data_IF_886042110644
#
_entry.id   IF_886042110644
#
_cell.length_a   1.000
_cell.length_b   1.000
_cell.length_c   1.000
_cell.angle_alpha   90.00
_cell.angle_beta   90.00
_cell.angle_gamma   90.00
#
_symmetry.space_group_name_H-M   'P 1'
#
loop_
_entity.id
_entity.type
_entity.pdbx_description
1 polymer ?
#
# COMPACT_ATOMS: atom_id res chain seq x y z
N UNK A 1 -9.48 -101.79 8.35
CA UNK A 1 -10.62 -102.98 8.60
C UNK A 1 -11.52 -102.43 9.30
N UNK A 2 -12.52 -102.98 9.07
CA UNK A 2 -14.11 -102.83 9.98
C UNK A 2 -14.27 -101.48 10.93
N UNK A 3 -15.20 -100.34 10.66
CA UNK A 3 -16.52 -100.87 10.53
C UNK A 3 -17.12 -100.24 11.79
N UNK A 4 -18.10 -99.80 11.78
CA UNK A 4 -19.82 -100.24 12.34
C UNK A 4 -19.78 -100.29 14.10
N UNK A 5 -20.60 -99.98 14.86
CA UNK A 5 -21.96 -99.23 14.58
C UNK A 5 -23.15 -99.38 16.00
N UNK A 6 -23.38 -98.06 16.05
CA UNK A 6 -24.73 -98.23 16.84
C UNK A 6 -24.59 -98.27 18.48
N UNK A 7 -25.58 -97.89 19.52
CA UNK A 7 -27.15 -97.29 19.30
C UNK A 7 -26.94 -96.48 20.57
N UNK A 8 -28.30 -95.73 21.17
CA UNK A 8 -28.58 -94.60 21.97
C UNK A 8 -29.02 -94.99 23.16
N UNK A 9 -29.21 -93.39 23.96
CA UNK A 9 -30.31 -93.12 25.00
C UNK A 9 -30.67 -91.93 25.39
N UNK A 10 -31.57 -91.45 24.64
CA UNK A 10 -31.92 -90.17 25.20
C UNK A 10 -32.51 -90.10 26.82
N UNK A 11 -32.20 -89.14 27.26
CA UNK A 11 -33.34 -88.58 28.32
C UNK A 11 -33.08 -87.21 28.32
N UNK A 12 -33.95 -85.97 28.01
CA UNK A 12 -33.62 -84.38 28.22
C UNK A 12 -34.00 -84.38 29.81
N UNK A 13 -32.91 -83.22 30.39
CA UNK A 13 -33.97 -82.49 31.49
C UNK A 13 -33.16 -80.81 31.21
N UNK A 14 -33.35 -79.94 31.27
CA UNK A 14 -33.61 -78.81 31.18
C UNK A 14 -32.45 -78.10 31.39
N UNK A 15 -31.73 -77.34 31.23
CA UNK A 15 -30.21 -76.32 31.53
C UNK A 15 -30.77 -74.99 31.62
N UNK A 16 -30.85 -74.26 32.46
CA UNK A 16 -30.88 -72.69 32.74
C UNK A 16 -29.23 -72.07 32.50
N UNK A 17 -29.15 -71.42 31.24
CA UNK A 17 -28.16 -71.06 30.63
C UNK A 17 -27.61 -69.48 31.52
N UNK A 18 -26.81 -69.12 32.32
CA UNK A 18 -26.09 -67.87 32.60
C UNK A 18 -25.60 -67.81 31.68
N UNK A 19 -25.39 -66.22 31.71
CA UNK A 19 -24.65 -65.83 30.37
C UNK A 19 -23.49 -64.79 30.89
N UNK A 20 -22.30 -65.05 30.11
CA UNK A 20 -21.16 -64.69 31.00
C UNK A 20 -21.19 -62.77 30.54
N UNK A 21 -20.37 -62.29 31.86
CA UNK A 21 -20.18 -61.09 31.81
C UNK A 21 -18.32 -61.10 30.84
N UNK A 22 -18.57 -60.02 29.46
CA UNK A 22 -17.65 -59.79 29.03
C UNK A 22 -17.07 -58.35 29.05
N UNK A 23 -16.03 -57.77 29.38
CA UNK A 23 -15.40 -56.42 29.90
C UNK A 23 -14.81 -56.05 28.50
N UNK A 24 -15.13 -55.26 28.00
CA UNK A 24 -14.46 -54.75 26.71
C UNK A 24 -13.09 -53.66 27.33
N UNK A 25 -12.21 -53.08 26.66
CA UNK A 25 -11.45 -52.41 27.24
C UNK A 25 -11.77 -50.71 26.44
N UNK A 26 -11.88 -49.94 27.14
CA UNK A 26 -12.47 -48.69 26.81
C UNK A 26 -11.19 -48.03 25.60
N UNK A 27 -10.75 -48.13 24.96
CA UNK A 27 -10.51 -47.25 24.05
C UNK A 27 -10.01 -45.57 24.01
N UNK A 28 -8.85 -44.85 25.18
CA UNK A 28 -8.69 -43.60 25.50
C UNK A 28 -8.82 -43.39 24.08
N UNK A 29 -9.74 -42.31 23.23
CA UNK A 29 -9.57 -41.56 22.37
C UNK A 29 -8.63 -40.45 22.68
N UNK A 30 -7.60 -39.71 22.94
CA UNK A 30 -7.14 -38.49 22.92
C UNK A 30 -7.61 -38.08 21.71
N UNK A 31 -8.46 -37.28 22.28
CA UNK A 31 -9.37 -36.21 21.38
C UNK A 31 -7.79 -35.02 21.40
N UNK A 32 -7.60 -34.97 20.19
CA UNK A 32 -7.34 -33.91 19.37
C UNK A 32 -8.27 -32.95 19.73
N UNK A 33 -7.33 -31.75 20.45
CA UNK A 33 -8.43 -30.33 20.43
C UNK A 33 -7.90 -29.83 19.39
N UNK A 34 -8.93 -29.86 18.54
CA UNK A 34 -9.05 -28.86 17.28
C UNK A 34 -9.57 -27.37 18.06
N UNK A 35 -8.58 -27.03 18.31
CA UNK A 35 -9.04 -25.49 19.07
C UNK A 35 -9.85 -25.02 17.41
N UNK A 36 -10.92 -25.47 17.40
CA UNK A 36 -11.84 -24.48 16.40
C UNK A 36 -12.21 -23.44 17.53
N UNK A 37 -11.49 -22.26 16.25
CA UNK A 37 -12.72 -20.89 17.11
C UNK A 37 -13.64 -21.20 17.35
N UNK A 38 -13.48 -21.37 19.06
CA UNK A 38 -15.12 -21.57 19.46
C UNK A 38 -15.28 -20.59 19.13
N UNK A 39 -16.25 -19.81 18.63
CA UNK A 39 -17.27 -18.64 18.93
C UNK A 39 -17.77 -18.88 20.16
N UNK A 40 -17.76 -18.35 21.03
CA UNK A 40 -18.31 -18.01 22.54
C UNK A 40 -20.04 -18.04 22.26
N UNK A 41 -20.77 -18.75 23.19
CA UNK A 41 -22.09 -18.43 23.23
C UNK A 41 -22.43 -17.18 23.18
N UNK A 42 -23.51 -16.49 23.01
CA UNK A 42 -23.85 -15.12 23.17
C UNK A 42 -22.40 -13.51 22.98
N UNK A 43 -21.33 -14.41 22.16
CA UNK A 43 -20.95 -12.90 21.63
C UNK A 43 -21.36 -12.26 20.66
N UNK A 44 -21.28 -10.63 21.05
CA UNK A 44 -21.64 -10.09 20.13
C UNK A 44 -20.44 -9.58 18.90
N UNK A 45 -19.33 -10.47 19.02
CA UNK A 45 -18.52 -10.15 17.81
C UNK A 45 -17.95 -11.43 17.27
N UNK A 46 -17.22 -11.61 15.63
CA UNK A 46 -16.93 -12.30 15.15
C UNK A 46 -15.35 -13.39 15.95
N UNK A 47 -15.26 -14.34 16.07
CA UNK A 47 -14.06 -14.54 16.49
C UNK A 47 -13.18 -15.38 15.26
N UNK A 48 -13.08 -14.86 14.67
CA UNK A 48 -12.16 -14.53 13.36
C UNK A 48 -10.85 -14.31 12.78
N UNK A 49 -9.45 -14.32 12.86
CA UNK A 49 -8.95 -13.90 12.79
C UNK A 49 -8.86 -12.38 11.47
N UNK A 50 -8.64 -13.12 10.84
CA UNK A 50 -9.30 -11.97 9.41
C UNK A 50 -10.12 -11.10 9.66
N UNK A 51 -10.89 -11.14 10.63
CA UNK A 51 -12.45 -10.16 10.84
C UNK A 51 -12.22 -9.68 12.35
N UNK A 52 -11.44 -8.26 12.14
CA UNK A 52 -11.18 -7.71 13.62
C UNK A 52 -12.78 -7.11 13.88
N UNK A 53 -12.58 -6.90 14.99
CA UNK A 53 -14.15 -6.44 15.81
C UNK A 53 -15.15 -6.44 14.71
N UNK A 54 -15.48 -7.00 13.71
CA UNK A 54 -17.08 -7.65 13.20
C UNK A 54 -17.90 -8.06 14.29
N UNK A 55 -18.98 -7.05 14.28
CA UNK A 55 -20.24 -7.13 15.64
C UNK A 55 -21.33 -7.87 14.42
N UNK A 56 -21.83 -9.06 14.97
CA UNK A 56 -23.04 -9.85 14.47
C UNK A 56 -24.07 -8.41 14.17
N UNK A 57 -24.65 -8.38 13.18
CA UNK A 57 -25.93 -7.92 12.90
C UNK A 57 -26.99 -8.60 12.00
N UNK A 58 -28.28 -8.81 12.69
CA UNK A 58 -29.34 -9.82 12.50
C UNK A 58 -30.23 -8.91 10.96
N UNK A 59 -29.69 -7.62 10.62
CA UNK A 59 -29.93 -7.30 9.32
C UNK A 59 -28.90 -7.59 7.99
N UNK A 60 -29.57 -7.71 7.07
CA UNK A 60 -28.67 -7.79 5.78
C UNK A 60 -28.67 -6.75 4.87
N UNK A 61 -27.43 -6.04 5.19
CA UNK A 61 -27.25 -4.53 4.54
C UNK A 61 -26.19 -4.49 3.95
N UNK A 62 -25.84 -4.09 2.50
CA UNK A 62 -25.15 -3.91 1.69
C UNK A 62 -24.75 -2.47 1.96
N UNK A 63 -23.25 -1.94 1.82
CA UNK A 63 -22.71 -0.82 1.83
C UNK A 63 -22.37 -0.63 0.38
N UNK A 64 -23.56 0.54 -0.03
CA UNK A 64 -22.54 1.07 -1.48
C UNK A 64 -21.85 2.02 -1.53
N UNK A 65 -20.78 2.54 -2.49
CA UNK A 65 -20.64 3.86 -1.67
C UNK A 65 -21.25 4.76 -2.11
N UNK A 66 -22.60 4.99 -2.87
CA UNK A 66 -23.25 6.14 -2.72
C UNK A 66 -24.07 6.49 -1.09
N UNK A 67 -23.89 5.50 -0.43
CA UNK A 67 -24.28 5.32 1.09
C UNK A 67 -23.07 6.67 1.58
N UNK A 68 -22.06 6.57 1.62
CA UNK A 68 -20.71 7.23 2.25
C UNK A 68 -20.86 8.47 1.31
N UNK A 69 -20.95 10.03 2.05
CA UNK A 69 -20.26 10.92 1.19
C UNK A 69 -18.75 11.25 1.16
N UNK A 70 -18.32 11.83 -0.05
CA UNK A 70 -17.52 11.76 -0.37
C UNK A 70 -16.34 12.62 0.56
N UNK A 71 -15.01 12.15 1.00
CA UNK A 71 -14.18 12.92 1.76
C UNK A 71 -14.10 14.12 1.35
N UNK A 72 -13.63 14.67 2.63
CA UNK A 72 -13.66 16.30 2.51
C UNK A 72 -12.37 16.48 2.32
N UNK A 73 -12.73 17.64 1.36
CA UNK A 73 -11.19 18.11 1.16
C UNK A 73 -10.73 19.00 2.19
N UNK A 74 -9.63 19.01 2.29
CA UNK A 74 -8.37 20.15 3.22
C UNK A 74 -8.12 21.27 2.88
N UNK A 75 -8.50 22.13 3.13
CA UNK A 75 -7.87 23.74 2.35
C UNK A 75 -7.83 24.79 3.49
N UNK A 76 -6.57 25.64 3.85
CA UNK A 76 -6.21 26.35 4.17
C UNK A 76 -6.10 28.19 3.73
N UNK A 77 -6.09 28.01 2.30
CA UNK A 77 -5.74 29.38 1.53
C UNK A 77 -7.27 29.11 0.71
N UNK A 78 -8.14 30.42 0.11
CA UNK A 78 -8.98 30.39 -0.74
C UNK A 78 -8.10 30.84 -1.66
N UNK A 79 -8.86 31.31 -3.37
CA UNK A 79 -8.61 31.25 -4.49
C UNK A 79 -7.82 32.69 -4.81
N UNK A 80 -7.87 33.58 -3.60
CA UNK A 80 -7.96 35.05 -3.46
C UNK A 80 -6.49 35.34 -2.57
N UNK A 81 -6.55 34.04 -2.25
CA UNK A 81 -5.08 34.01 -1.13
C UNK A 81 -5.42 34.20 -0.29
N UNK A 82 -6.48 34.85 0.62
CA UNK A 82 -7.03 34.90 2.18
C UNK A 82 -7.37 33.32 2.75
N UNK A 83 -6.74 33.92 3.79
CA UNK A 83 -6.39 32.26 4.84
C UNK A 83 -8.33 32.32 5.31
N UNK A 84 -8.93 30.82 5.31
CA UNK A 84 -10.04 30.64 5.17
C UNK A 84 -10.10 30.22 7.08
N UNK A 85 -9.31 29.51 7.60
CA UNK A 85 -9.24 29.18 8.49
C UNK A 85 -8.36 29.95 9.48
N UNK A 86 -9.29 30.43 10.80
CA UNK A 86 -8.67 31.28 11.16
C UNK A 86 -7.86 30.64 12.46
N UNK A 87 -7.78 29.69 12.21
CA UNK A 87 -6.93 29.35 13.51
C UNK A 87 -5.61 28.94 13.10
N UNK A 88 -5.78 28.63 11.79
CA UNK A 88 -4.13 28.29 11.31
C UNK A 88 -3.06 29.48 11.49
N UNK A 89 -2.04 28.49 12.05
CA UNK A 89 -0.76 29.56 12.34
C UNK A 89 0.60 29.00 11.03
N UNK A 90 0.77 30.08 10.36
CA UNK A 90 1.61 29.43 9.22
C UNK A 90 3.10 29.41 10.00
N UNK A 91 3.49 28.39 10.38
CA UNK A 91 4.81 27.58 10.77
C UNK A 91 5.95 28.28 9.57
N UNK A 92 6.08 29.09 9.15
CA UNK A 92 7.16 29.62 7.99
C UNK A 92 7.16 31.20 8.20
N UNK A 93 8.52 31.39 8.10
CA UNK A 93 9.19 32.56 7.66
C UNK A 93 8.67 33.04 6.44
N UNK A 94 8.45 34.38 5.99
CA UNK A 94 8.23 35.10 4.50
C UNK A 94 9.24 34.88 3.72
N UNK A 95 10.47 34.51 4.28
CA UNK A 95 11.69 34.30 3.40
C UNK A 95 11.66 32.91 2.60
N UNK A 96 11.41 32.34 3.74
CA UNK A 96 10.78 30.60 3.22
C UNK A 96 9.15 30.47 2.35
N UNK A 97 8.35 31.40 2.62
CA UNK A 97 7.41 31.19 1.50
C UNK A 97 7.63 31.78 0.21
N UNK A 98 8.74 32.91 -0.04
CA UNK A 98 9.11 33.38 -0.97
C UNK A 98 10.18 32.72 -2.09
N UNK A 99 11.11 31.71 -0.96
CA UNK A 99 11.57 30.56 -1.68
C UNK A 99 10.60 29.71 -2.23
N UNK A 100 9.52 29.15 -1.52
CA UNK A 100 8.82 28.19 -2.59
C UNK A 100 8.10 29.00 -3.43
N UNK A 101 7.67 29.87 -3.73
CA UNK A 101 7.18 30.62 -4.76
C UNK A 101 8.12 30.72 -5.70
N UNK A 102 9.71 31.13 -5.24
CA UNK A 102 10.37 31.48 -6.52
C UNK A 102 10.59 29.81 -7.05
N UNK A 103 10.69 28.87 -6.03
CA UNK A 103 10.91 27.40 -6.52
C UNK A 103 9.69 26.92 -7.69
N UNK A 104 8.49 27.18 -7.08
CA UNK A 104 7.45 27.12 -8.20
C UNK A 104 7.45 27.90 -9.79
N UNK A 105 7.44 29.15 -9.69
CA UNK A 105 7.75 29.90 -10.45
C UNK A 105 8.48 29.21 -11.38
N UNK A 106 10.07 29.42 -11.05
CA UNK A 106 11.20 28.66 -11.88
C UNK A 106 11.08 27.27 -12.56
N UNK A 107 9.92 26.58 -11.77
CA UNK A 107 9.57 24.85 -12.43
C UNK A 107 8.68 25.71 -13.85
N UNK A 108 7.70 26.47 -13.42
CA UNK A 108 6.67 26.67 -14.52
C UNK A 108 7.31 27.44 -16.01
N UNK A 109 8.29 28.13 -15.46
CA UNK A 109 9.24 28.84 -16.82
C UNK A 109 10.23 27.85 -16.92
N UNK A 110 11.00 27.13 -16.77
CA UNK A 110 11.52 26.04 -17.06
C UNK A 110 10.68 24.88 -18.10
N UNK A 111 9.75 24.35 -17.86
CA UNK A 111 8.71 23.64 -18.09
C UNK A 111 8.26 24.45 -19.63
N UNK A 112 7.80 25.51 -19.72
CA UNK A 112 7.79 26.71 -20.81
C UNK A 112 8.68 26.36 -22.06
N UNK A 113 10.11 26.58 -21.80
CA UNK A 113 11.24 26.57 -22.09
C UNK A 113 11.95 25.55 -22.92
N UNK A 114 11.83 24.02 -22.01
CA UNK A 114 11.89 22.85 -22.46
C UNK A 114 10.72 22.53 -22.99
N UNK A 115 9.79 22.62 -22.99
CA UNK A 115 8.27 22.19 -23.78
C UNK A 115 9.05 22.49 -25.34
N UNK A 116 9.06 23.92 -25.40
CA UNK A 116 8.98 24.69 -26.88
C UNK A 116 10.57 23.97 -27.44
N UNK A 117 11.24 23.97 -26.75
CA UNK A 117 12.40 23.37 -27.09
C UNK A 117 12.58 22.02 -27.63
N UNK A 118 11.23 21.33 -26.55
CA UNK A 118 11.32 20.11 -27.65
C UNK A 118 10.42 19.76 -28.60
N UNK A 119 9.78 20.78 -29.10
CA UNK A 119 8.49 20.76 -29.79
C UNK A 119 9.53 21.05 -31.28
N UNK A 120 10.72 22.04 -30.98
CA UNK A 120 11.66 22.18 -31.79
C UNK A 120 12.67 21.21 -32.07
N UNK A 121 12.38 19.68 -31.63
CA UNK A 121 13.90 19.15 -31.78
C UNK A 121 14.73 18.73 -31.12
N UNK A 122 14.50 19.59 -30.26
CA UNK A 122 16.17 19.66 -29.53
C UNK A 122 16.37 18.94 -28.16
N UNK A 123 15.66 18.35 -27.85
CA UNK A 123 15.54 17.38 -27.03
C UNK A 123 14.52 16.30 -27.35
N UNK A 124 14.31 14.97 -27.07
CA UNK A 124 13.70 14.02 -27.99
C UNK A 124 12.14 14.35 -27.19
N UNK A 125 12.31 13.89 -25.38
CA UNK A 125 10.76 13.71 -24.96
C UNK A 125 10.86 15.03 -23.74
N UNK A 126 9.85 15.87 -23.52
CA UNK A 126 9.49 16.56 -22.33
C UNK A 126 8.22 16.39 -21.53
N UNK A 127 8.16 16.54 -20.44
CA UNK A 127 6.61 16.98 -19.68
C UNK A 127 6.33 17.60 -18.99
N UNK A 128 5.71 18.86 -19.19
CA UNK A 128 5.27 19.50 -18.35
C UNK A 128 4.52 19.43 -16.70
N UNK A 129 5.06 19.84 -15.48
CA UNK A 129 4.79 19.70 -14.30
C UNK A 129 2.86 21.01 -14.10
N UNK A 130 2.61 21.55 -15.29
CA UNK A 130 1.82 22.69 -14.92
C UNK A 130 0.72 22.80 -13.87
N UNK A 131 0.30 23.22 -12.70
CA UNK A 131 -0.40 23.15 -11.84
C UNK A 131 -0.42 22.29 -10.87
N UNK A 132 0.89 21.30 -10.74
CA UNK A 132 1.28 20.66 -9.79
C UNK A 132 2.80 21.18 -9.24
N UNK A 133 2.95 22.25 -9.27
CA UNK A 133 4.31 23.21 -8.78
C UNK A 133 4.05 22.86 -7.37
N UNK A 134 2.57 23.94 -6.92
CA UNK A 134 2.54 23.70 -5.71
C UNK A 134 2.59 22.52 -4.53
N UNK A 135 2.32 21.50 -5.39
CA UNK A 135 1.83 19.80 -4.75
C UNK A 135 3.68 19.91 -4.42
N UNK A 136 4.37 19.84 -5.59
CA UNK A 136 6.13 18.93 -5.38
C UNK A 136 6.45 20.06 -4.93
N UNK A 137 6.51 21.41 -4.82
CA UNK A 137 7.12 21.93 -4.07
C UNK A 137 7.26 22.01 -2.38
N UNK A 138 5.54 22.09 -2.15
CA UNK A 138 4.89 22.57 -0.78
C UNK A 138 5.27 20.75 0.03
N UNK A 139 5.25 19.89 -0.90
CA UNK A 139 5.41 18.18 -0.05
C UNK A 139 6.48 18.09 0.28
N UNK A 140 7.57 18.69 -0.46
CA UNK A 140 9.31 18.25 -0.35
C UNK A 140 9.66 19.57 0.96
N UNK A 141 8.92 20.58 1.04
CA UNK A 141 9.15 21.37 1.69
C UNK A 141 9.64 21.24 3.40
N UNK A 142 8.62 20.28 3.67
CA UNK A 142 8.60 19.64 4.63
C UNK A 142 9.34 18.68 5.60
N UNK A 143 10.13 17.90 4.27
CA UNK A 143 10.81 16.62 4.54
C UNK A 143 12.36 17.19 5.16
N UNK A 144 13.00 16.29 5.85
CA UNK A 144 14.18 16.49 6.19
C UNK A 144 14.82 15.89 4.93
N UNK A 145 16.44 16.56 4.67
CA UNK A 145 17.17 16.21 3.61
C UNK A 145 17.36 14.82 3.56
N UNK A 146 17.47 14.24 4.73
CA UNK A 146 17.84 12.62 4.88
C UNK A 146 16.50 11.57 4.28
N UNK A 147 15.13 12.47 4.01
CA UNK A 147 14.17 11.65 3.77
C UNK A 147 14.11 11.09 2.59
N UNK A 148 14.12 9.76 2.18
CA UNK A 148 14.00 9.17 0.82
C UNK A 148 13.49 9.82 0.25
N UNK A 149 13.44 10.07 -1.20
CA UNK A 149 11.97 10.09 -2.09
C UNK A 149 11.81 9.00 -3.04
N UNK A 150 10.83 9.25 -3.59
CA UNK A 150 10.55 8.31 -4.78
C UNK A 150 9.42 9.02 -5.39
N UNK A 151 9.93 9.33 -6.71
CA UNK A 151 8.82 9.89 -7.93
C UNK A 151 8.51 9.65 -8.83
N UNK A 152 7.09 9.94 -9.15
CA UNK A 152 7.06 9.25 -10.99
C UNK A 152 8.07 10.19 -11.48
N UNK A 153 6.95 11.40 -12.56
CA UNK A 153 7.65 11.69 -13.55
C UNK A 153 7.18 13.62 -13.85
N UNK A 154 6.17 13.96 -12.49
CA UNK A 154 5.97 15.52 -12.92
C UNK A 154 6.40 16.38 -11.17
N UNK A 155 7.29 15.29 -10.34
CA UNK A 155 7.93 16.03 -9.16
C UNK A 155 8.94 16.99 -9.22
N UNK A 156 9.09 17.40 -10.59
CA UNK A 156 10.27 18.71 -10.98
C UNK A 156 10.43 19.39 -9.42
N UNK A 157 9.63 19.31 -9.10
CA UNK A 157 9.08 20.78 -7.73
C UNK A 157 9.84 20.08 -6.71
N UNK A 158 9.88 19.04 -6.64
CA UNK A 158 10.65 17.85 -5.15
C UNK A 158 12.16 18.00 -5.70
N UNK A 159 12.53 17.65 -6.81
CA UNK A 159 14.00 18.19 -7.08
C UNK A 159 14.61 19.83 -6.87
N UNK A 160 14.10 20.39 -7.03
CA UNK A 160 14.18 22.12 -7.43
C UNK A 160 14.44 22.91 -5.87
N UNK A 161 13.12 22.14 -4.81
CA UNK A 161 13.22 22.68 -3.22
C UNK A 161 14.44 21.70 -2.99
N UNK A 162 14.86 20.72 -3.10
CA UNK A 162 16.17 19.71 -2.75
C UNK A 162 17.40 20.57 -2.91
N UNK A 163 17.31 21.70 -3.96
CA UNK A 163 18.23 21.95 -4.61
C UNK A 163 19.15 21.16 -5.68
N UNK A 164 18.26 20.80 -6.51
CA UNK A 164 18.49 20.16 -8.11
C UNK A 164 18.84 21.45 -8.79
N UNK A 165 19.83 21.71 -9.28
CA UNK A 165 20.35 22.79 -10.17
C UNK A 165 19.99 23.21 -11.26
N UNK A 166 19.77 23.87 -11.95
CA UNK A 166 19.54 24.35 -13.38
C UNK A 166 20.73 23.24 -14.36
N UNK A 167 22.13 23.22 -14.11
CA UNK A 167 22.45 22.55 -14.42
C UNK A 167 22.58 21.23 -14.77
N UNK A 168 21.87 20.74 -13.40
CA UNK A 168 21.83 19.17 -13.48
C UNK A 168 20.30 18.74 -14.21
N UNK A 169 19.47 19.45 -14.52
CA UNK A 169 18.31 19.34 -15.21
C UNK A 169 18.51 19.34 -16.56
N UNK A 170 19.25 20.20 -16.82
CA UNK A 170 20.13 20.43 -18.30
C UNK A 170 20.34 19.44 -18.96
N UNK A 171 21.55 18.66 -17.83
CA UNK A 171 22.26 17.54 -18.03
C UNK A 171 22.19 16.83 -18.34
N UNK A 172 20.60 16.23 -17.49
CA UNK A 172 19.61 14.96 -17.57
C UNK A 172 18.96 15.72 -19.31
N UNK A 173 18.23 16.23 -19.31
CA UNK A 173 17.27 16.60 -20.36
C UNK A 173 18.05 16.70 -21.87
N UNK A 174 19.31 16.92 -21.65
CA UNK A 174 20.54 16.94 -23.04
C UNK A 174 21.35 15.69 -23.30
N UNK A 175 20.79 14.91 -22.30
CA UNK A 175 21.94 13.48 -22.04
C UNK A 175 23.68 13.88 -22.31
N UNK A 176 24.10 14.92 -22.03
CA UNK A 176 25.06 15.40 -22.07
C UNK A 176 26.08 14.50 -20.90
N UNK A 177 27.46 14.95 -20.99
CA UNK A 177 28.48 14.39 -20.41
C UNK A 177 28.39 14.56 -18.92
N UNK A 178 27.51 15.59 -18.82
CA UNK A 178 27.66 16.15 -16.94
C UNK A 178 26.62 15.13 -16.51
N UNK A 179 25.59 14.16 -17.03
CA UNK A 179 24.54 13.57 -16.75
C UNK A 179 24.80 12.14 -15.86
N UNK A 180 24.77 12.17 -14.73
CA UNK A 180 25.06 11.14 -13.96
C UNK A 180 24.29 9.90 -14.36
N UNK A 181 22.98 9.97 -15.19
CA UNK A 181 22.57 9.02 -15.58
C UNK A 181 23.22 8.39 -16.99
N UNK A 182 23.91 9.24 -17.16
CA UNK A 182 24.73 8.87 -18.40
C UNK A 182 24.52 8.68 -19.58
N UNK A 183 23.56 9.23 -20.08
CA UNK A 183 22.32 9.84 -21.05
C UNK A 183 21.74 8.29 -21.63
N UNK A 184 21.21 7.93 -20.33
CA UNK A 184 20.85 6.40 -20.52
C UNK A 184 19.54 6.44 -20.68
N UNK A 185 18.90 7.17 -19.69
CA UNK A 185 17.44 7.28 -19.77
C UNK A 185 17.10 8.52 -20.94
N UNK A 186 15.76 8.39 -20.66
CA UNK A 186 14.85 9.23 -20.94
C UNK A 186 14.82 10.58 -20.98
N UNK A 187 14.52 11.66 -21.39
CA UNK A 187 14.41 13.13 -20.67
C UNK A 187 13.32 13.07 -19.59
N UNK A 188 13.80 14.20 -18.57
CA UNK A 188 12.78 13.83 -17.39
C UNK A 188 12.69 12.66 -16.36
N UNK A 189 13.42 12.03 -16.81
CA UNK A 189 13.78 11.04 -15.51
C UNK A 189 14.99 11.13 -15.16
N UNK A 190 15.09 12.15 -14.16
CA UNK A 190 16.03 12.69 -13.19
C UNK A 190 15.95 11.62 -11.66
N UNK A 191 17.46 12.05 -11.34
CA UNK A 191 17.94 11.03 -10.03
C UNK A 191 19.16 11.71 -9.32
N UNK A 192 18.88 11.65 -8.06
CA UNK A 192 19.70 12.24 -7.33
C UNK A 192 20.03 11.45 -6.34
N UNK A 193 21.50 10.70 -5.98
CA UNK A 193 21.97 10.24 -4.98
C UNK A 193 22.48 11.38 -3.58
N UNK A 194 22.76 12.63 -3.82
CA UNK A 194 22.90 13.35 -3.29
C UNK A 194 21.92 14.10 -2.15
N UNK A 195 20.66 14.16 -2.96
CA UNK A 195 19.80 14.73 -2.54
C UNK A 195 18.68 13.61 -1.88
N UNK A 196 19.00 12.29 -1.72
CA UNK A 196 18.43 11.20 -1.47
C UNK A 196 17.09 11.41 -2.22
N UNK A 197 16.55 11.28 -3.78
CA UNK A 197 15.80 11.01 -4.99
C UNK A 197 16.31 10.02 -5.74
N UNK A 198 15.69 8.97 -5.45
CA UNK A 198 15.82 7.96 -6.49
C UNK A 198 15.38 8.43 -7.64
N UNK A 199 15.93 7.34 -8.67
CA UNK A 199 15.98 7.58 -10.34
C UNK A 199 14.29 7.31 -10.64
N UNK A 200 13.96 7.97 -12.15
CA UNK A 200 12.81 7.70 -12.01
C UNK A 200 12.71 6.92 -13.43
N UNK A 201 12.23 6.14 -13.27
CA UNK A 201 11.74 5.26 -14.27
C UNK A 201 10.29 5.01 -14.53
N UNK A 202 9.68 4.70 -16.05
CA UNK A 202 8.88 4.98 -16.74
C UNK A 202 7.61 3.93 -16.22
N UNK A 203 7.91 2.74 -16.18
CA UNK A 203 6.74 1.88 -15.04
C UNK A 203 6.20 2.64 -14.41
N UNK A 204 4.99 2.81 -14.55
CA UNK A 204 3.84 3.64 -13.44
C UNK A 204 4.06 2.68 -11.89
N UNK A 205 3.75 3.17 -11.01
CA UNK A 205 3.56 2.47 -9.92
C UNK A 205 4.50 1.61 -9.46
N UNK A 206 5.56 1.00 -9.96
CA UNK A 206 6.53 0.79 -9.64
C UNK A 206 7.70 0.62 -8.18
N UNK A 207 7.40 2.10 -8.24
CA UNK A 207 8.22 2.55 -6.61
C UNK A 207 7.32 2.77 -5.54
N UNK A 208 6.04 2.04 -5.89
CA UNK A 208 5.37 2.50 -4.51
C UNK A 208 5.82 0.87 -3.67
N UNK A 209 5.66 0.00 -3.79
CA UNK A 209 6.31 -1.13 -3.21
C UNK A 209 7.59 -1.42 -2.98
N UNK A 210 8.53 0.15 -3.73
CA UNK A 210 9.62 -0.10 -3.32
C UNK A 210 9.94 1.06 -2.79
N UNK A 211 9.09 2.32 -2.16
CA UNK A 211 8.86 3.20 -0.82
C UNK A 211 8.51 2.55 0.30
N UNK A 212 7.77 1.16 0.33
CA UNK A 212 7.18 0.86 1.63
C UNK A 212 8.14 0.19 2.45
#
# INVERSE_FOLDING_TARGET
MKSRVLRPAAHLRSARLASPSTSTPRLILSARAASSLSQKPNANHVSFPGAVKSAFTHTLKYEAPSDYPALSTYRVVDQDGIVVDESFKPDLSDEEVIKLYKDMVYISIMDLIMFDAQRQGRLSFYMVSAGEEALSVGSASVLAPEDVVFCQYREQGVFKQRGFTTSDFMSQLFANAKDPGRGRNMPVHYGSKELNIHSISSPLATQLPQAS
#
